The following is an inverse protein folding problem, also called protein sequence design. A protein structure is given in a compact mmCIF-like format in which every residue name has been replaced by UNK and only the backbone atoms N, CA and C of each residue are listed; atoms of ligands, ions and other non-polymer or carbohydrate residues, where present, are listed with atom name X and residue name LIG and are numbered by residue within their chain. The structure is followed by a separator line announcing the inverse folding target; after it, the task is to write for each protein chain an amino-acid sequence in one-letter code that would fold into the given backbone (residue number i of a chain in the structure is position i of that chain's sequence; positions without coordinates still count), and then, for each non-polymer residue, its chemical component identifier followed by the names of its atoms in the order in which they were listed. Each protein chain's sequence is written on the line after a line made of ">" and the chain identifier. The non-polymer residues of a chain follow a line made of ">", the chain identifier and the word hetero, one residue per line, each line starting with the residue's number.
data_IF_113685931576
#
_entry.id   IF_113685931576
#
_cell.length_a   1.000
_cell.length_b   1.000
_cell.length_c   1.000
_cell.angle_alpha   90.00
_cell.angle_beta   90.00
_cell.angle_gamma   90.00
#
_symmetry.space_group_name_H-M   'P 1'
#
loop_
_entity.id
_entity.type
_entity.pdbx_description
1 polymer ?
#
# COMPACT_ATOMS: atom_id res chain seq x y z
N UNK A 1 35.98 25.23 -63.98
CA UNK A 1 35.86 26.41 -63.49
C UNK A 1 35.59 26.19 -62.14
N UNK A 2 36.29 27.13 -61.41
CA UNK A 2 36.38 27.04 -59.97
C UNK A 2 35.86 28.64 -58.96
N UNK A 3 35.17 29.11 -58.83
CA UNK A 3 34.83 30.67 -58.64
C UNK A 3 35.99 30.95 -57.25
N UNK A 4 36.09 32.24 -57.22
CA UNK A 4 37.06 33.00 -56.58
C UNK A 4 36.89 33.29 -54.85
N UNK A 5 37.61 33.79 -53.99
CA UNK A 5 37.54 33.58 -52.69
C UNK A 5 37.03 35.47 -52.00
N UNK A 6 37.69 35.69 -50.68
CA UNK A 6 36.43 36.10 -49.57
C UNK A 6 36.59 37.23 -49.44
N UNK A 7 36.10 38.01 -48.45
CA UNK A 7 35.70 39.56 -48.28
C UNK A 7 35.67 39.39 -46.49
N UNK A 8 36.22 40.67 -45.82
CA UNK A 8 36.69 40.63 -44.72
C UNK A 8 35.91 41.04 -43.79
N UNK A 9 35.36 40.76 -42.19
CA UNK A 9 34.78 41.33 -41.17
C UNK A 9 35.17 43.03 -40.66
N UNK A 10 34.37 43.74 -39.66
CA UNK A 10 34.75 44.00 -38.56
C UNK A 10 34.15 43.37 -37.18
N UNK A 11 34.39 42.79 -36.57
CA UNK A 11 35.59 43.08 -35.64
C UNK A 11 35.36 44.59 -34.37
N UNK A 12 34.49 43.78 -33.26
CA UNK A 12 34.21 44.73 -32.13
C UNK A 12 34.43 43.86 -30.85
N UNK A 13 35.22 43.80 -30.19
CA UNK A 13 34.78 43.47 -28.55
C UNK A 13 34.03 44.38 -28.01
N UNK A 14 33.41 43.75 -26.86
CA UNK A 14 32.72 44.02 -25.66
C UNK A 14 31.59 43.65 -24.67
N UNK A 15 31.47 42.35 -24.43
CA UNK A 15 30.81 42.48 -23.21
C UNK A 15 30.73 41.25 -22.41
N UNK A 16 32.02 41.10 -22.28
CA UNK A 16 32.47 40.51 -20.75
C UNK A 16 33.48 41.51 -20.01
N UNK A 17 32.45 41.80 -19.27
CA UNK A 17 32.82 42.26 -17.45
C UNK A 17 32.06 41.43 -16.67
N UNK A 18 33.05 40.47 -15.61
CA UNK A 18 32.77 39.82 -14.61
C UNK A 18 32.09 41.05 -13.50
N UNK A 19 31.02 40.60 -12.98
CA UNK A 19 29.95 41.79 -12.46
C UNK A 19 30.73 40.85 -11.10
N UNK A 20 31.05 41.63 -10.17
CA UNK A 20 32.02 41.78 -8.78
C UNK A 20 30.62 40.62 -7.84
N UNK A 21 31.16 39.78 -7.38
CA UNK A 21 30.55 39.22 -5.93
C UNK A 21 29.54 40.33 -5.03
N UNK A 22 28.34 40.46 -5.15
CA UNK A 22 27.68 40.83 -4.34
C UNK A 22 27.64 40.14 -3.18
N UNK A 23 28.44 40.64 -2.01
CA UNK A 23 28.28 40.08 -0.84
C UNK A 23 27.09 40.98 -0.01
N UNK A 24 25.68 40.63 -0.56
CA UNK A 24 24.94 40.94 0.23
C UNK A 24 23.18 40.44 0.32
N UNK A 25 23.24 39.12 0.33
CA UNK A 25 22.05 38.37 -0.44
C UNK A 25 21.57 37.47 1.29
N UNK A 26 22.43 37.14 1.70
CA UNK A 26 22.43 36.37 2.86
C UNK A 26 21.21 36.87 4.21
N UNK A 27 21.46 38.54 3.92
CA UNK A 27 20.93 38.69 5.71
C UNK A 27 19.60 39.14 5.04
N UNK A 28 18.84 39.23 4.17
CA UNK A 28 17.59 39.20 3.35
C UNK A 28 16.65 38.03 3.80
N UNK A 29 17.66 36.64 3.65
CA UNK A 29 16.62 35.52 3.86
C UNK A 29 17.10 35.11 5.41
N UNK A 30 17.51 35.27 5.78
CA UNK A 30 18.26 35.40 7.20
C UNK A 30 16.84 36.36 8.02
N UNK A 31 16.95 37.47 7.65
CA UNK A 31 15.80 38.49 8.35
C UNK A 31 14.41 37.57 8.06
N UNK A 32 13.95 36.79 6.85
CA UNK A 32 12.73 36.38 6.30
C UNK A 32 12.54 35.57 7.14
N UNK A 33 13.60 34.48 7.43
CA UNK A 33 13.20 33.08 8.37
C UNK A 33 12.94 33.54 9.43
N UNK A 34 14.01 34.48 10.09
CA UNK A 34 13.50 34.79 11.58
C UNK A 34 11.93 35.42 11.87
N UNK A 35 11.22 36.42 10.54
CA UNK A 35 10.26 36.90 10.59
C UNK A 35 9.15 35.78 10.74
N UNK A 36 9.34 34.47 9.98
CA UNK A 36 8.65 33.50 9.91
C UNK A 36 8.86 32.53 11.44
N UNK A 37 9.76 32.53 12.44
CA UNK A 37 9.64 31.90 13.08
C UNK A 37 9.44 32.93 14.18
N UNK A 38 9.54 33.87 14.45
CA UNK A 38 8.80 34.83 15.37
C UNK A 38 7.16 34.71 15.00
N UNK A 39 6.74 35.11 13.73
CA UNK A 39 5.22 34.89 13.46
C UNK A 39 4.41 33.41 13.75
N UNK A 40 5.56 32.67 13.77
CA UNK A 40 4.72 30.84 14.45
C UNK A 40 5.01 31.14 16.29
N UNK A 41 5.69 31.59 16.68
CA UNK A 41 6.39 31.90 18.11
C UNK A 41 5.01 32.51 18.06
N UNK A 42 4.54 33.47 18.16
CA UNK A 42 3.43 34.60 18.21
C UNK A 42 2.18 33.79 18.04
N UNK A 43 1.80 32.80 16.93
CA UNK A 43 0.50 32.71 17.07
C UNK A 43 0.13 31.22 17.89
N UNK A 44 1.92 31.01 18.49
CA UNK A 44 1.58 29.34 19.27
C UNK A 44 1.63 30.43 20.89
N UNK A 45 1.91 31.02 20.94
CA UNK A 45 1.73 31.86 22.68
C UNK A 45 0.19 32.97 22.49
N UNK A 46 -0.62 32.99 21.29
CA UNK A 46 -1.82 33.72 21.20
C UNK A 46 -2.72 32.49 21.32
N UNK A 47 -2.86 31.28 20.77
CA UNK A 47 -2.89 30.05 20.92
C UNK A 47 -2.85 29.97 22.36
N UNK A 48 -1.77 29.60 23.20
CA UNK A 48 -1.52 29.38 24.19
C UNK A 48 -2.55 30.12 25.50
N UNK A 49 -2.79 31.70 25.03
CA UNK A 49 -3.47 32.39 25.59
C UNK A 49 -4.99 32.16 26.01
N UNK A 50 -5.73 32.02 24.82
CA UNK A 50 -7.38 31.72 24.16
C UNK A 50 -7.24 30.48 25.19
N UNK A 51 -6.50 29.07 24.98
CA UNK A 51 -6.85 28.25 26.34
C UNK A 51 -6.11 28.17 27.56
N UNK A 52 -5.89 29.31 27.83
CA UNK A 52 -6.08 29.74 29.55
C UNK A 52 -6.56 31.08 30.07
N UNK A 53 -7.55 30.83 29.09
CA UNK A 53 -9.13 31.81 29.40
C UNK A 53 -10.39 31.31 29.33
N UNK A 54 -10.43 30.03 29.77
CA UNK A 54 -11.76 29.50 29.67
C UNK A 54 -12.09 28.89 30.96
N UNK A 55 -12.18 29.37 31.88
CA UNK A 55 -12.34 28.91 33.34
C UNK A 55 -13.60 29.60 33.71
N UNK A 56 -14.91 29.23 34.61
CA UNK A 56 -16.27 30.44 35.15
C UNK A 56 -17.07 30.65 34.42
N UNK A 57 -18.29 30.18 34.54
CA UNK A 57 -18.73 29.16 35.90
C UNK A 57 -20.08 28.62 35.20
N UNK A 58 -20.69 27.47 35.92
CA UNK A 58 -22.02 26.59 36.07
C UNK A 58 -22.83 27.46 36.72
N UNK A 59 -24.28 27.42 36.05
CA UNK A 59 -25.32 27.66 37.09
C UNK A 59 -25.98 26.46 37.35
N UNK A 60 -26.71 26.09 38.16
CA UNK A 60 -28.12 25.43 38.80
C UNK A 60 -28.99 25.40 38.22
N UNK A 61 -29.61 24.36 38.68
CA UNK A 61 -31.11 23.48 38.34
C UNK A 61 -32.38 24.48 38.59
N UNK A 62 -33.18 24.36 37.67
CA UNK A 62 -34.86 24.66 38.23
C UNK A 62 -35.78 23.55 37.55
N UNK A 63 -36.04 22.92 38.33
CA UNK A 63 -37.60 22.23 38.51
C UNK A 63 -37.52 21.41 37.01
N UNK A 64 -38.50 19.92 37.71
CA UNK A 64 -39.65 19.20 36.62
C UNK A 64 -40.90 19.59 36.88
N UNK A 65 -41.87 18.94 35.71
CA UNK A 65 -42.05 17.56 34.94
C UNK A 65 -43.29 18.18 33.58
N UNK A 66 -43.51 17.38 32.80
CA UNK A 66 -43.55 15.90 32.90
C UNK A 66 -43.47 15.49 31.66
N UNK A 67 -43.37 13.72 31.69
CA UNK A 67 -42.98 13.22 29.92
C UNK A 67 -44.42 12.64 29.32
N UNK A 68 -44.61 12.53 27.84
CA UNK A 68 -45.16 11.85 27.80
C UNK A 68 -45.06 10.61 26.88
N UNK A 69 -45.92 9.87 27.70
CA UNK A 69 -46.10 8.61 26.72
C UNK A 69 -45.48 7.87 25.73
N UNK A 70 -44.68 6.81 25.92
CA UNK A 70 -44.47 5.56 25.53
C UNK A 70 -45.20 5.62 24.35
N UNK A 71 -43.91 5.21 23.12
CA UNK A 71 -44.40 4.95 21.52
C UNK A 71 -43.93 3.61 21.61
N UNK A 72 -44.19 2.56 21.25
CA UNK A 72 -43.92 1.09 20.79
C UNK A 72 -42.70 0.98 20.19
N UNK A 73 -41.62 0.36 20.25
CA UNK A 73 -40.85 -0.05 19.68
C UNK A 73 -41.08 -0.36 17.76
N UNK A 74 -41.86 0.95 16.91
CA UNK A 74 -42.14 0.68 15.93
C UNK A 74 -40.67 0.56 14.85
N UNK A 75 -40.65 -0.66 14.49
CA UNK A 75 -39.65 -0.74 13.38
C UNK A 75 -38.91 0.25 12.78
N UNK A 76 -37.68 0.39 13.68
CA UNK A 76 -36.08 0.97 12.82
C UNK A 76 -35.90 0.34 11.84
N UNK A 77 -36.35 -0.46 11.08
CA UNK A 77 -35.58 -1.63 10.38
C UNK A 77 -35.88 -1.23 8.78
N UNK A 78 -36.98 0.03 8.64
CA UNK A 78 -36.63 0.48 7.34
C UNK A 78 -35.75 1.51 6.62
N UNK A 79 -34.76 1.59 7.18
CA UNK A 79 -33.46 2.53 6.82
C UNK A 79 -32.21 2.26 6.20
N UNK A 80 -31.98 0.92 6.52
CA UNK A 80 -31.00 0.24 6.11
C UNK A 80 -30.98 -1.03 5.15
N UNK A 81 -30.45 -0.78 3.86
CA UNK A 81 -30.80 -1.61 2.55
C UNK A 81 -30.38 -2.68 3.03
N UNK A 82 -31.22 -3.82 2.08
CA UNK A 82 -30.51 -5.27 2.59
C UNK A 82 -28.99 -5.39 1.74
N UNK A 83 -28.34 -5.91 2.89
CA UNK A 83 -26.95 -6.60 2.02
C UNK A 83 -26.96 -7.45 1.10
N UNK A 84 -28.11 -7.56 0.32
CA UNK A 84 -28.52 -9.09 -0.50
C UNK A 84 -28.08 -8.34 -2.08
N UNK A 85 -27.27 -9.21 -2.91
CA UNK A 85 -26.35 -8.78 -3.90
C UNK A 85 -25.43 -8.58 -4.16
N UNK A 86 -25.19 -7.78 -2.94
CA UNK A 86 -23.55 -6.94 -2.76
C UNK A 86 -22.02 -7.68 -2.95
N UNK A 87 -22.50 -9.11 -2.27
CA UNK A 87 -20.87 -9.88 -2.58
C UNK A 87 -21.84 -11.24 -2.62
N UNK A 88 -21.80 -11.67 -3.89
CA UNK A 88 -22.54 -13.10 -4.21
C UNK A 88 -21.63 -14.58 -4.36
N UNK A 89 -22.09 -15.20 -4.27
CA UNK A 89 -21.67 -16.42 -4.85
C UNK A 89 -20.48 -16.48 -6.19
N UNK A 90 -21.97 -16.07 -7.12
CA UNK A 90 -20.95 -15.44 -8.29
C UNK A 90 -19.83 -14.79 -8.01
N UNK A 91 -19.71 -13.73 -7.64
CA UNK A 91 -18.39 -13.18 -7.12
C UNK A 91 -17.15 -14.26 -6.83
N UNK A 92 -17.58 -14.77 -5.85
CA UNK A 92 -16.83 -15.84 -5.54
C UNK A 92 -16.06 -16.95 -6.87
N UNK A 93 -17.11 -17.28 -8.06
CA UNK A 93 -17.34 -18.46 -8.74
C UNK A 93 -15.95 -17.59 -9.95
N UNK A 94 -16.04 -16.24 -10.23
CA UNK A 94 -15.64 -15.45 -10.97
C UNK A 94 -13.91 -15.37 -9.96
N UNK A 95 -13.76 -14.95 -8.77
CA UNK A 95 -12.64 -15.08 -8.12
C UNK A 95 -11.83 -16.20 -8.24
N UNK A 96 -12.33 -17.59 -8.11
CA UNK A 96 -12.06 -18.92 -7.87
C UNK A 96 -11.14 -19.54 -9.28
N UNK A 97 -12.02 -19.19 -10.06
CA UNK A 97 -11.07 -18.92 -12.05
C UNK A 97 -10.01 -18.49 -12.05
N UNK A 98 -9.74 -17.32 -11.16
CA UNK A 98 -8.53 -16.67 -11.29
C UNK A 98 -7.90 -16.57 -9.90
N UNK A 99 -7.79 -17.09 -9.27
CA UNK A 99 -7.63 -17.19 -8.15
C UNK A 99 -7.46 -18.84 -6.83
N UNK A 100 -6.18 -19.32 -7.49
CA UNK A 100 -6.32 -20.69 -6.58
C UNK A 100 -5.85 -21.97 -7.31
N UNK A 101 -5.96 -23.35 -7.15
CA UNK A 101 -5.43 -24.43 -7.75
C UNK A 101 -5.74 -24.65 -9.30
N UNK A 102 -6.82 -23.67 -9.93
CA UNK A 102 -7.22 -23.55 -11.29
C UNK A 102 -6.58 -22.38 -12.14
N UNK A 103 -6.03 -21.96 -11.18
CA UNK A 103 -5.30 -20.50 -11.67
C UNK A 103 -4.24 -20.81 -12.94
N UNK A 104 -4.47 -19.92 -13.72
CA UNK A 104 -3.46 -19.98 -14.71
C UNK A 104 -1.91 -19.80 -14.38
N UNK A 105 -0.93 -19.94 -15.14
CA UNK A 105 0.39 -19.16 -15.05
C UNK A 105 -0.18 -17.80 -15.99
N UNK A 106 0.32 -16.76 -15.28
CA UNK A 106 -0.02 -15.00 -15.30
C UNK A 106 0.59 -15.00 -16.72
N UNK A 107 2.11 -15.37 -17.07
CA UNK A 107 2.11 -15.52 -18.19
C UNK A 107 1.60 -15.90 -19.39
N UNK A 108 1.01 -17.08 -18.85
CA UNK A 108 0.85 -17.70 -20.44
C UNK A 108 -1.19 -16.98 -20.53
N UNK A 109 -1.50 -16.09 -19.62
CA UNK A 109 -2.95 -15.60 -20.24
C UNK A 109 -2.45 -13.90 -20.39
N UNK A 110 -0.86 -13.41 -20.65
CA UNK A 110 -0.78 -12.11 -21.41
C UNK A 110 -0.97 -11.15 -20.47
N UNK A 111 -0.85 -11.45 -19.13
CA UNK A 111 -0.49 -10.61 -18.01
C UNK A 111 1.39 -10.55 -18.00
N UNK A 112 1.62 -8.80 -17.27
CA UNK A 112 2.90 -8.28 -18.06
C UNK A 112 3.45 -8.53 -16.56
N UNK A 113 4.60 -9.10 -16.16
CA UNK A 113 5.32 -9.70 -15.13
C UNK A 113 5.98 -7.62 -14.97
N UNK A 114 5.97 -7.62 -13.32
CA UNK A 114 6.03 -6.08 -12.57
C UNK A 114 7.32 -6.33 -11.87
N UNK A 115 7.10 -7.13 -10.79
CA UNK A 115 8.13 -7.42 -9.68
C UNK A 115 8.40 -8.63 -9.39
N UNK A 116 9.77 -9.26 -9.01
CA UNK A 116 9.43 -10.27 -8.31
C UNK A 116 10.79 -9.89 -7.45
N UNK A 117 10.94 -9.83 -5.87
CA UNK A 117 11.38 -10.07 -5.14
C UNK A 117 11.06 -10.74 -3.59
N UNK A 118 12.52 -11.15 -2.91
CA UNK A 118 11.98 -12.01 -1.78
C UNK A 118 13.35 -11.83 -0.72
N UNK A 119 13.19 -12.22 0.37
CA UNK A 119 14.45 -12.85 1.31
C UNK A 119 13.80 -13.81 1.95
N UNK A 120 14.61 -13.92 3.34
CA UNK A 120 14.14 -15.68 3.69
C UNK A 120 13.17 -15.59 4.32
N UNK A 121 12.08 -14.37 5.08
CA UNK A 121 11.14 -14.31 4.98
C UNK A 121 9.61 -14.44 4.71
N UNK A 122 9.44 -13.57 3.40
CA UNK A 122 8.67 -13.30 2.67
C UNK A 122 9.03 -13.07 0.85
N UNK A 123 8.33 -13.80 0.12
CA UNK A 123 8.61 -13.50 -1.13
C UNK A 123 7.56 -12.54 -2.08
N UNK A 124 7.05 -12.21 -3.36
CA UNK A 124 6.34 -10.97 -3.52
C UNK A 124 6.38 -11.02 -5.07
N UNK A 125 5.65 -11.42 -5.58
CA UNK A 125 5.31 -11.24 -7.15
C UNK A 125 4.09 -10.71 -7.65
N UNK A 126 4.35 -10.11 -8.77
CA UNK A 126 3.36 -9.14 -9.37
C UNK A 126 2.95 -9.48 -11.11
N UNK A 127 2.18 -9.63 -11.82
CA UNK A 127 1.59 -9.22 -13.11
C UNK A 127 0.26 -8.09 -12.89
N UNK A 128 0.89 -7.36 -14.25
CA UNK A 128 -0.31 -6.26 -14.52
C UNK A 128 -1.04 -6.55 -15.93
N UNK A 129 -2.23 -6.51 -15.77
CA UNK A 129 -2.78 -6.29 -16.68
C UNK A 129 -3.17 -5.46 -17.20
N UNK A 130 -2.93 -4.52 -18.53
CA UNK A 130 -3.43 -3.15 -18.88
C UNK A 130 -4.37 -3.46 -20.07
N UNK A 131 -5.69 -2.90 -19.85
CA UNK A 131 -6.66 -2.60 -20.38
C UNK A 131 -6.37 -1.68 -21.62
N UNK A 132 -6.69 -1.63 -22.62
CA UNK A 132 -6.85 -0.19 -23.69
C UNK A 132 -7.42 1.10 -23.06
N UNK A 133 -8.34 0.44 -22.43
CA UNK A 133 -9.28 1.80 -21.63
C UNK A 133 -9.64 1.04 -20.05
N UNK A 134 -9.26 2.41 -19.35
CA UNK A 134 -9.59 2.02 -17.88
C UNK A 134 -8.41 1.75 -16.88
N UNK A 135 -8.74 1.83 -15.40
CA UNK A 135 -7.74 1.27 -14.78
C UNK A 135 -7.36 -0.28 -15.01
N UNK A 136 -5.46 0.12 -14.50
CA UNK A 136 -5.19 -1.57 -14.73
C UNK A 136 -5.55 -2.48 -13.54
N UNK A 137 -5.32 -3.73 -13.77
CA UNK A 137 -6.03 -5.12 -12.89
C UNK A 137 -4.27 -5.10 -12.48
N UNK A 138 -4.32 -5.78 -11.04
CA UNK A 138 -3.05 -6.26 -10.89
C UNK A 138 -3.23 -7.89 -9.71
N UNK A 139 -2.50 -8.96 -10.72
CA UNK A 139 -2.38 -10.24 -9.73
C UNK A 139 -1.32 -10.13 -8.98
N UNK A 140 -1.07 -10.78 -8.02
CA UNK A 140 -0.25 -10.75 -6.60
C UNK A 140 -0.04 -11.85 -5.67
N UNK A 141 1.14 -12.64 -6.05
CA UNK A 141 1.68 -13.47 -4.89
C UNK A 141 2.37 -13.31 -4.04
N UNK A 142 2.16 -13.04 -2.66
CA UNK A 142 3.15 -13.00 -1.72
C UNK A 142 2.82 -14.74 -0.73
N UNK A 143 4.11 -15.01 -0.72
CA UNK A 143 4.96 -16.35 -0.15
C UNK A 143 5.24 -16.06 1.69
N UNK A 144 4.86 -15.99 2.63
CA UNK A 144 5.39 -16.13 3.97
C UNK A 144 5.40 -17.06 4.44
N UNK A 145 6.74 -16.82 5.18
CA UNK A 145 7.13 -18.13 5.93
C UNK A 145 6.68 -18.22 7.63
N UNK A 146 7.24 -19.54 8.15
CA UNK A 146 6.80 -19.67 9.21
C UNK A 146 5.29 -18.71 9.48
N UNK A 147 4.28 -19.09 9.04
CA UNK A 147 2.96 -18.57 9.28
C UNK A 147 1.54 -19.57 8.88
N UNK A 148 1.03 -19.63 9.66
CA UNK A 148 -0.81 -20.73 9.52
C UNK A 148 -1.59 -19.90 8.77
N UNK A 149 -2.03 -20.58 7.75
CA UNK A 149 -3.63 -19.61 7.20
C UNK A 149 -4.12 -18.77 7.72
N UNK A 150 -4.67 -19.35 9.21
CA UNK A 150 -5.83 -18.96 9.72
C UNK A 150 -5.11 -17.55 10.71
N UNK A 151 -3.67 -17.83 10.92
CA UNK A 151 -3.23 -16.65 11.42
C UNK A 151 -3.05 -15.36 10.20
N UNK A 152 -2.74 -16.03 8.97
CA UNK A 152 -2.72 -15.27 8.02
C UNK A 152 -3.99 -14.16 7.58
N UNK A 153 -5.19 -14.78 7.34
CA UNK A 153 -6.49 -14.83 7.58
C UNK A 153 -6.95 -13.75 8.35
N UNK A 154 -6.41 -13.77 9.15
CA UNK A 154 -7.15 -13.02 10.90
C UNK A 154 -6.11 -11.70 10.45
N UNK A 155 -4.43 -11.43 10.10
CA UNK A 155 -4.07 -10.35 10.14
C UNK A 155 -4.75 -9.50 9.00
N UNK A 156 -5.07 -10.56 7.96
CA UNK A 156 -5.65 -9.82 6.36
C UNK A 156 -6.60 -9.08 7.24
N UNK A 157 -7.72 -9.39 8.22
CA UNK A 157 -9.24 -9.03 8.26
C UNK A 157 -9.34 -7.76 9.41
N UNK A 158 -8.30 -7.85 10.32
CA UNK A 158 -8.05 -7.27 11.28
C UNK A 158 -8.32 -5.82 11.20
N UNK A 159 -8.57 -5.08 11.15
CA UNK A 159 -9.14 -3.72 10.46
C UNK A 159 -8.44 -2.66 11.52
N UNK A 160 -8.43 -2.77 12.98
CA UNK A 160 -8.14 -2.49 14.03
C UNK A 160 -6.41 -2.56 14.05
N UNK A 161 -6.16 -4.18 14.09
CA UNK A 161 -4.39 -3.78 13.86
C UNK A 161 -4.04 -2.91 12.57
N UNK A 162 -5.26 -3.18 11.41
CA UNK A 162 -4.48 -2.43 10.59
C UNK A 162 -4.32 -0.76 10.68
N UNK A 163 -5.16 -0.45 11.41
CA UNK A 163 -5.29 0.85 11.72
C UNK A 163 -3.77 1.28 13.00
N UNK A 164 -3.41 0.32 13.51
CA UNK A 164 -1.69 0.58 14.17
C UNK A 164 -0.63 0.67 13.59
N UNK A 165 -0.78 -0.94 12.16
CA UNK A 165 0.87 -0.85 11.45
C UNK A 165 0.85 -0.15 10.74
N UNK A 166 -0.26 0.04 9.75
CA UNK A 166 -0.52 0.56 8.47
C UNK A 166 -0.62 2.50 8.44
N UNK A 167 0.30 3.07 8.59
CA UNK A 167 -0.18 4.57 8.78
C UNK A 167 -0.77 5.04 7.66
N UNK A 168 -1.07 4.44 6.27
CA UNK A 168 -2.00 5.29 5.21
C UNK A 168 -3.28 5.31 5.99
N UNK A 169 -3.85 4.09 6.64
CA UNK A 169 -5.38 3.88 7.03
C UNK A 169 -5.50 4.80 8.39
N UNK A 170 -6.06 5.35 8.59
CA UNK A 170 -6.47 6.51 9.17
C UNK A 170 -7.66 6.33 10.24
N UNK A 171 -8.45 5.58 9.72
CA UNK A 171 -9.92 5.42 10.32
C UNK A 171 -10.78 4.46 9.33
N UNK A 172 -10.97 3.52 10.50
CA UNK A 172 -11.96 2.41 10.42
C UNK A 172 -13.41 2.26 10.80
N UNK A 173 -14.51 2.18 10.21
CA UNK A 173 -15.30 1.78 10.84
C UNK A 173 -16.24 0.93 9.86
N UNK A 174 -16.88 -0.13 11.10
CA UNK A 174 -17.98 -1.09 10.30
C UNK A 174 -18.91 -0.34 10.36
N UNK A 175 -19.99 -0.60 9.13
CA UNK A 175 -21.52 0.30 8.74
C UNK A 175 -22.43 -1.04 9.10
N UNK A 176 -22.38 -1.90 8.90
CA UNK A 176 -23.54 -2.75 9.00
C UNK A 176 -22.61 -4.39 8.27
N UNK A 177 -23.77 -5.31 8.76
CA UNK A 177 -23.03 -6.97 8.32
C UNK A 177 -24.47 -7.50 8.44
N UNK A 178 -24.40 -8.51 7.67
CA UNK A 178 -25.81 -9.96 7.81
C UNK A 178 -24.87 -10.97 7.57
N UNK A 179 -25.64 -11.85 8.93
CA UNK A 179 -25.19 -13.05 9.48
C UNK A 179 -25.50 -13.90 8.43
N UNK A 180 -26.71 -13.72 7.76
CA UNK A 180 -27.30 -15.13 7.05
C UNK A 180 -26.41 -14.92 5.34
N UNK A 181 -26.22 -14.12 4.77
CA UNK A 181 -25.47 -13.73 3.79
C UNK A 181 -23.70 -13.80 3.72
N UNK A 182 -23.75 -13.20 5.18
CA UNK A 182 -21.95 -13.41 5.58
C UNK A 182 -21.19 -11.92 5.20
N UNK A 183 -22.24 -10.98 4.61
CA UNK A 183 -21.21 -9.62 4.03
C UNK A 183 -21.40 -8.68 5.40
N UNK A 184 -20.23 -8.53 4.99
CA UNK A 184 -20.12 -6.88 5.98
C UNK A 184 -19.78 -5.69 5.26
N UNK A 185 -19.96 -5.01 5.53
CA UNK A 185 -19.94 -3.31 5.03
C UNK A 185 -19.00 -2.36 5.63
N UNK A 186 -17.91 -1.97 5.49
CA UNK A 186 -17.32 -0.72 6.27
C UNK A 186 -16.69 -0.29 5.51
N UNK A 187 -16.06 1.38 5.99
CA UNK A 187 -15.79 2.52 5.57
C UNK A 187 -14.59 2.73 6.22
N UNK A 188 -13.32 2.91 5.33
CA UNK A 188 -11.90 2.82 5.43
C UNK A 188 -11.68 4.71 4.94
N UNK A 189 -10.88 5.22 5.49
CA UNK A 189 -10.22 6.85 5.22
C UNK A 189 -8.77 6.43 5.04
N UNK A 190 -8.13 6.34 4.01
CA UNK A 190 -6.92 6.30 3.30
C UNK A 190 -5.87 7.57 3.11
N UNK A 191 -4.96 7.89 3.91
CA UNK A 191 -4.10 9.01 3.38
C UNK A 191 -2.81 8.95 3.01
N UNK A 192 -2.95 9.44 2.14
CA UNK A 192 -1.28 9.03 0.62
C UNK A 192 -0.68 10.35 1.61
N UNK A 193 0.67 10.66 1.07
CA UNK A 193 1.52 11.54 0.88
C UNK A 193 0.99 12.59 -0.22
N UNK A 194 0.97 13.99 0.19
CA UNK A 194 0.30 15.03 -0.93
C UNK A 194 -0.43 14.58 -1.86
N UNK A 195 -1.99 13.45 -1.27
CA UNK A 195 -2.81 13.34 -1.81
C UNK A 195 -3.96 13.96 -1.04
N UNK A 196 -5.24 14.16 -1.42
CA UNK A 196 -6.27 14.24 -1.05
C UNK A 196 -6.64 12.92 -0.20
N UNK A 197 -7.23 12.50 1.22
CA UNK A 197 -7.46 11.58 1.59
C UNK A 197 -8.50 10.39 0.48
N UNK A 198 -8.34 9.35 0.70
CA UNK A 198 -9.62 8.92 -0.01
C UNK A 198 -10.40 8.07 1.11
N UNK A 199 -11.51 8.25 0.37
CA UNK A 199 -12.67 7.53 1.39
C UNK A 199 -13.27 5.88 0.47
N UNK A 200 -13.16 4.72 1.02
CA UNK A 200 -13.56 3.42 0.27
C UNK A 200 -15.05 3.24 1.57
N UNK A 201 -16.05 2.79 0.83
CA UNK A 201 -17.17 2.10 1.39
C UNK A 201 -17.18 0.70 0.58
N UNK A 202 -16.70 -0.14 1.42
CA UNK A 202 -16.21 -1.79 0.67
C UNK A 202 -17.90 -2.58 1.30
N UNK A 203 -18.10 -3.66 0.68
CA UNK A 203 -18.47 -4.90 0.89
C UNK A 203 -17.93 -5.89 0.73
N UNK A 204 -17.52 -6.74 1.75
CA UNK A 204 -16.90 -7.84 1.70
C UNK A 204 -17.16 -9.39 2.20
N UNK A 205 -17.35 -10.61 1.89
CA UNK A 205 -17.58 -11.80 2.79
C UNK A 205 -16.17 -12.40 2.41
N UNK A 206 -16.11 -13.70 3.17
CA UNK A 206 -15.07 -14.48 3.71
C UNK A 206 -15.74 -16.16 3.20
N UNK A 207 -14.82 -16.91 2.73
CA UNK A 207 -15.60 -17.94 2.56
C UNK A 207 -14.34 -19.38 3.34
N UNK A 208 -14.56 -20.49 3.98
CA UNK A 208 -13.39 -21.37 4.22
C UNK A 208 -13.20 -22.65 3.69
N UNK A 209 -12.75 -23.07 2.66
CA UNK A 209 -12.61 -24.32 2.48
C UNK A 209 -12.27 -25.32 3.54
N UNK A 210 -12.44 -26.82 2.61
CA UNK A 210 -12.02 -28.00 3.41
C UNK A 210 -10.75 -27.99 4.02
N UNK A 211 -9.69 -28.04 3.14
CA UNK A 211 -8.31 -27.99 3.71
C UNK A 211 -7.61 -26.93 4.35
N UNK A 212 -8.89 -25.48 4.87
CA UNK A 212 -7.98 -24.23 5.62
C UNK A 212 -7.30 -23.52 4.69
N UNK A 213 -7.92 -23.51 3.29
CA UNK A 213 -7.51 -22.27 2.52
C UNK A 213 -9.05 -21.08 2.60
N UNK A 214 -8.73 -20.26 2.58
CA UNK A 214 -9.61 -18.75 2.78
C UNK A 214 -9.75 -17.84 1.75
N UNK A 215 -10.95 -17.70 1.33
CA UNK A 215 -11.48 -16.60 -0.13
C UNK A 215 -11.76 -15.54 0.34
N UNK A 216 -11.53 -14.54 0.19
CA UNK A 216 -13.01 -13.27 0.78
C UNK A 216 -12.46 -12.44 -1.05
N UNK A 217 -14.06 -11.95 -1.33
CA UNK A 217 -13.90 -10.95 -2.52
C UNK A 217 -14.75 -9.75 -1.58
N UNK A 218 -13.93 -8.58 -2.09
CA UNK A 218 -14.29 -7.68 -1.92
C UNK A 218 -14.84 -6.09 -2.95
N UNK A 219 -15.55 -5.75 -2.75
CA UNK A 219 -16.42 -4.54 -3.53
C UNK A 219 -16.57 -3.56 -3.56
N UNK A 220 -16.56 -2.30 -4.28
CA UNK A 220 -17.48 -0.72 -4.00
C UNK A 220 -18.68 -0.80 -3.61
N UNK A 221 -19.55 -0.87 -2.51
CA UNK A 221 -20.57 0.05 -2.36
C UNK A 221 -21.12 1.24 -1.79
N UNK A 222 -22.04 1.80 -2.22
CA UNK A 222 -22.69 2.72 -1.70
C UNK A 222 -23.41 3.00 -0.04
N UNK A 223 -23.45 3.25 0.72
CA UNK A 223 -24.17 2.95 2.19
C UNK A 223 -24.31 4.56 2.71
N UNK A 224 -25.84 4.47 2.75
CA UNK A 224 -26.91 5.95 3.67
C UNK A 224 -25.90 6.32 5.12
N UNK A 225 -25.54 5.46 5.68
CA UNK A 225 -24.28 5.85 6.70
C UNK A 225 -23.10 6.62 6.44
N UNK A 226 -22.88 6.41 5.36
CA UNK A 226 -21.37 7.00 4.58
C UNK A 226 -21.75 8.25 3.81
N UNK A 227 -22.48 9.03 3.57
CA UNK A 227 -22.76 10.51 2.81
C UNK A 227 -21.31 10.54 2.39
N UNK A 228 -21.26 11.08 1.42
CA UNK A 228 -20.31 11.78 0.62
C UNK A 228 -19.78 13.21 1.36
N UNK A 229 -18.57 12.98 1.39
CA UNK A 229 -18.09 14.38 1.90
C UNK A 229 -16.97 14.81 1.32
N UNK A 230 -16.98 16.65 0.85
CA UNK A 230 -16.18 17.08 0.01
C UNK A 230 -14.89 17.19 0.38
N UNK A 231 -14.25 16.85 1.46
CA UNK A 231 -12.95 16.33 1.96
C UNK A 231 -12.37 15.28 1.99
N UNK A 232 -13.00 14.37 0.91
CA UNK A 232 -12.85 13.11 0.58
C UNK A 232 -13.19 12.80 -1.00
N UNK A 233 -11.66 11.99 -1.48
CA UNK A 233 -12.10 11.52 -2.90
C UNK A 233 -12.43 10.04 -2.51
N UNK A 234 -13.96 10.41 -2.76
CA UNK A 234 -14.80 8.49 -2.83
C UNK A 234 -13.87 7.67 -4.08
N UNK A 235 -13.45 6.53 -3.16
CA UNK A 235 -13.15 5.49 -4.74
C UNK A 235 -14.03 4.91 -5.47
N UNK A 236 -14.70 5.00 -6.67
CA UNK A 236 -15.68 4.10 -7.22
C UNK A 236 -15.38 3.12 -7.75
N UNK A 237 -14.67 2.26 -7.56
CA UNK A 237 -14.17 1.23 -8.43
C UNK A 237 -12.89 0.70 -7.37
N UNK A 238 -13.32 -0.53 -6.78
CA UNK A 238 -12.69 -1.15 -6.04
C UNK A 238 -12.92 -2.65 -6.23
N UNK A 239 -12.27 -3.55 -7.08
CA UNK A 239 -12.88 -5.14 -6.81
C UNK A 239 -11.24 -5.55 -6.36
N UNK A 240 -11.62 -6.19 -5.29
CA UNK A 240 -10.55 -7.50 -5.38
C UNK A 240 -10.70 -8.59 -4.42
N UNK A 241 -10.25 -9.62 -4.55
CA UNK A 241 -10.28 -10.84 -3.90
C UNK A 241 -9.13 -11.26 -3.78
N UNK A 242 -9.15 -11.97 -2.79
CA UNK A 242 -8.15 -13.08 -2.38
C UNK A 242 -8.25 -14.28 -1.73
N UNK A 243 -6.96 -15.22 -2.61
CA UNK A 243 -6.73 -16.84 -1.81
C UNK A 243 -6.06 -17.25 -1.03
N UNK A 244 -5.90 -17.25 0.27
CA UNK A 244 -4.74 -17.97 1.14
C UNK A 244 -5.05 -19.19 1.10
N UNK A 245 -3.65 -19.74 1.26
CA UNK A 245 -3.77 -21.26 1.04
C UNK A 245 -2.07 -21.67 2.00
N UNK A 246 -2.20 -23.07 2.09
CA UNK A 246 -0.67 -23.78 2.89
C UNK A 246 -0.13 -24.36 1.42
N UNK A 247 1.05 -23.75 1.33
CA UNK A 247 2.19 -24.78 0.90
C UNK A 247 2.50 -25.72 0.90
N UNK A 248 2.30 -27.07 0.52
CA UNK A 248 1.97 -28.44 0.89
C UNK A 248 4.22 -28.74 0.57
N UNK A 249 4.35 -29.41 1.94
CA UNK A 249 5.44 -29.56 2.25
C UNK A 249 6.58 -28.63 3.01
N UNK A 250 6.00 -27.28 2.94
CA UNK A 250 6.53 -26.40 3.19
C UNK A 250 5.92 -25.65 4.32
N UNK A 251 7.02 -25.27 5.29
CA UNK A 251 5.86 -24.18 6.50
C UNK A 251 5.74 -22.66 6.24
N UNK A 252 5.02 -22.56 5.25
CA UNK A 252 4.21 -21.49 4.78
C UNK A 252 3.40 -21.50 4.12
N UNK A 253 2.84 -19.96 4.25
CA UNK A 253 1.45 -19.92 3.51
C UNK A 253 1.67 -18.97 2.39
N UNK A 254 0.62 -19.01 1.43
CA UNK A 254 0.54 -18.11 0.14
C UNK A 254 -0.61 -17.37 -0.45
N UNK A 255 -0.34 -15.76 0.09
CA UNK A 255 -1.77 -14.96 -0.72
C UNK A 255 -1.58 -14.70 -2.15
N UNK A 256 -2.93 -14.81 -2.96
CA UNK A 256 -2.44 -14.77 -4.10
C UNK A 256 -4.04 -13.68 -4.19
N UNK A 257 -3.75 -12.35 -4.78
CA UNK A 257 -4.87 -11.40 -4.95
C UNK A 257 -5.03 -11.12 -6.12
N UNK A 258 -5.81 -10.84 -6.38
CA UNK A 258 -6.49 -10.10 -7.55
C UNK A 258 -7.10 -9.04 -7.28
N UNK A 259 -6.84 -7.55 -8.16
CA UNK A 259 -6.85 -6.29 -7.51
C UNK A 259 -7.42 -5.42 -8.47
N UNK A 260 -8.68 -4.56 -8.64
CA UNK A 260 -8.81 -3.70 -9.51
C UNK A 260 -9.26 -2.38 -9.09
N UNK A 261 -8.83 -1.19 -8.92
CA UNK A 261 -8.84 -0.05 -8.18
C UNK A 261 -8.73 1.34 -9.35
N UNK A 262 -9.66 1.82 -9.15
CA UNK A 262 -9.57 3.41 -9.49
C UNK A 262 -9.73 4.77 -7.91
N UNK A 263 -8.29 4.91 -8.17
CA UNK A 263 -8.41 5.75 -6.67
C UNK A 263 -7.56 7.06 -6.78
N UNK A 264 -7.79 7.83 -7.96
CA UNK A 264 -7.43 8.73 -8.05
C UNK A 264 -5.92 9.26 -8.45
N UNK A 265 -4.97 8.35 -8.04
CA UNK A 265 -3.73 8.78 -8.29
C UNK A 265 -2.61 8.65 -9.57
N UNK A 266 -1.57 9.43 -9.83
CA UNK A 266 -1.36 9.57 -11.31
C UNK A 266 -0.02 8.79 -12.16
N UNK A 267 -0.26 8.24 -13.28
CA UNK A 267 0.77 6.87 -13.66
C UNK A 267 1.77 6.86 -13.64
N UNK A 268 2.78 8.25 -13.21
CA UNK A 268 4.09 7.77 -12.95
C UNK A 268 4.82 7.79 -11.06
N UNK A 269 3.50 8.71 -10.41
CA UNK A 269 3.49 8.76 -9.06
C UNK A 269 3.16 7.17 -8.94
N UNK A 270 2.44 6.65 -9.20
CA UNK A 270 1.81 4.96 -9.33
C UNK A 270 3.49 4.03 -9.92
N UNK A 271 4.30 4.28 -10.68
CA UNK A 271 5.76 4.14 -10.79
C UNK A 271 6.45 4.09 -10.17
N UNK A 272 6.36 5.40 -9.33
CA UNK A 272 7.62 5.48 -8.65
C UNK A 272 7.03 4.80 -7.25
N UNK A 273 6.04 4.42 -6.68
CA UNK A 273 5.27 3.86 -5.50
C UNK A 273 5.67 2.29 -5.77
N UNK A 274 5.63 1.54 -7.13
CA UNK A 274 5.74 0.41 -7.09
C UNK A 274 7.36 0.15 -7.76
N UNK A 275 7.96 1.09 -7.91
CA UNK A 275 9.87 0.56 -8.60
C UNK A 275 10.21 1.18 -6.80
N UNK A 276 10.11 1.62 -6.05
CA UNK A 276 10.45 2.39 -4.84
C UNK A 276 9.89 1.73 -3.40
N UNK A 277 9.04 1.53 -3.64
CA UNK A 277 7.54 1.90 -2.28
C UNK A 277 7.02 0.17 -1.88
N UNK A 278 6.89 -0.48 -2.72
CA UNK A 278 5.81 -1.82 -2.70
C UNK A 278 6.85 -2.67 -1.89
N UNK A 279 8.10 -2.95 -2.01
CA UNK A 279 8.99 -3.63 -1.89
C UNK A 279 8.87 -3.66 -0.12
N UNK A 280 8.97 -2.65 0.11
CA UNK A 280 9.68 -1.69 2.12
C UNK A 280 8.00 -2.33 2.44
N UNK A 281 6.96 -1.88 1.50
CA UNK A 281 5.77 -2.00 2.34
C UNK A 281 5.40 -3.71 3.00
N UNK A 282 5.48 -4.17 1.77
CA UNK A 282 5.86 -6.18 1.88
C UNK A 282 6.39 -6.22 3.25
N UNK A 283 7.68 -5.74 3.32
CA UNK A 283 8.88 -6.13 4.10
C UNK A 283 8.25 -5.44 6.06
N UNK A 284 7.60 -4.50 5.68
CA UNK A 284 6.29 -3.87 6.61
C UNK A 284 5.33 -4.40 7.36
N UNK A 285 4.61 -5.14 6.18
CA UNK A 285 3.53 -6.25 6.26
C UNK A 285 3.70 -7.52 6.70
N UNK A 286 5.00 -7.99 6.33
CA UNK A 286 5.44 -9.10 7.01
C UNK A 286 5.91 -9.07 8.72
N UNK A 287 6.68 -7.58 8.79
CA UNK A 287 7.33 -7.43 9.64
C UNK A 287 5.89 -7.16 10.85
N UNK A 288 4.66 -6.83 10.61
CA UNK A 288 3.52 -6.38 11.29
C UNK A 288 2.97 -7.83 11.67
N UNK A 289 3.04 -9.05 10.85
CA UNK A 289 2.15 -10.24 10.91
C UNK A 289 3.03 -11.19 11.63
N UNK A 290 4.34 -11.12 11.78
CA UNK A 290 5.29 -11.54 12.77
C UNK A 290 5.17 -11.03 14.33
N UNK A 291 4.62 -9.58 14.29
CA UNK A 291 4.17 -9.42 15.66
C UNK A 291 2.38 -9.50 15.78
N UNK A 292 1.79 -10.14 14.75
CA UNK A 292 0.63 -10.27 15.24
C UNK A 292 0.31 -11.26 16.48
N UNK A 293 0.80 -12.16 16.39
CA UNK A 293 0.85 -13.26 17.81
C UNK A 293 0.45 -12.60 19.20
N UNK A 294 1.54 -11.29 19.18
CA UNK A 294 1.39 -10.56 20.38
C UNK A 294 0.39 -9.66 20.91
N UNK A 295 -0.57 -9.35 19.86
CA UNK A 295 -1.23 -8.82 20.11
C UNK A 295 -2.92 -9.48 20.43
N UNK A 296 -3.12 -9.61 22.41
CA UNK A 296 -3.28 -10.34 23.44
C UNK A 296 -5.02 -10.93 22.84
N UNK A 297 -5.66 -10.25 22.05
CA UNK A 297 -7.03 -9.52 21.86
C UNK A 297 -7.82 -9.66 20.73
N UNK A 298 -8.41 -10.76 20.72
CA UNK A 298 -9.18 -10.74 19.02
C UNK A 298 -10.13 -9.55 18.93
N UNK A 299 -9.75 -8.57 18.12
CA UNK A 299 -10.12 -7.75 17.86
C UNK A 299 -11.90 -7.38 17.58
N UNK A 300 -12.67 -6.62 17.04
CA UNK A 300 -14.34 -6.56 16.91
C UNK A 300 -14.18 -7.18 15.75
N UNK A 301 -13.51 -7.04 14.73
CA UNK A 301 -13.32 -7.34 12.85
C UNK A 301 -12.89 -8.74 13.27
N UNK A 302 -12.18 -9.27 14.05
CA UNK A 302 -11.91 -10.77 14.51
C UNK A 302 -12.89 -11.66 14.83
N UNK A 303 -13.62 -10.87 15.64
CA UNK A 303 -15.09 -11.74 16.30
C UNK A 303 -16.21 -11.37 15.03
N UNK A 304 -16.31 -10.81 14.34
CA UNK A 304 -17.31 -10.30 13.46
C UNK A 304 -16.96 -10.97 12.38
N UNK A 305 -15.79 -11.10 11.79
CA UNK A 305 -15.35 -12.15 10.69
C UNK A 305 -15.59 -13.96 10.75
N UNK A 306 -15.14 -13.79 11.98
CA UNK A 306 -15.78 -15.55 12.55
C UNK A 306 -16.85 -15.98 12.70
N UNK A 307 -17.67 -14.92 12.62
CA UNK A 307 -19.10 -15.55 12.68
C UNK A 307 -19.80 -15.12 11.74
N UNK A 308 -19.62 -14.26 10.65
CA UNK A 308 -20.08 -14.24 9.24
C UNK A 308 -19.39 -14.67 8.14
N UNK A 309 -18.54 -15.84 8.36
CA UNK A 309 -17.56 -16.66 7.90
C UNK A 309 -18.22 -17.50 6.92
N UNK A 310 -18.25 -17.73 5.88
CA UNK A 310 -19.49 -18.93 5.39
C UNK A 310 -18.02 -20.61 4.90
N UNK A 311 -19.02 -21.13 4.47
CA UNK A 311 -18.65 -22.78 4.02
C UNK A 311 -18.05 -22.18 2.80
N UNK A 312 -17.21 -22.73 1.97
CA UNK A 312 -17.01 -22.78 0.21
C UNK A 312 -17.52 -23.38 -0.20
N UNK A 313 -18.41 -23.12 -1.30
CA UNK A 313 -19.67 -23.95 -1.70
C UNK A 313 -18.67 -25.51 -2.53
N UNK A 314 -19.91 -25.98 -2.36
CA UNK A 314 -19.33 -27.82 -2.41
C UNK A 314 -19.29 -27.95 -3.84
N UNK A 315 -20.09 -27.20 -4.50
CA UNK A 315 -20.19 -27.69 -6.02
C UNK A 315 -18.94 -26.89 -6.43
N UNK A 316 -18.48 -25.91 -6.11
CA UNK A 316 -17.02 -25.32 -6.39
C UNK A 316 -15.53 -25.93 -5.68
N UNK A 317 -15.46 -26.48 -4.69
CA UNK A 317 -14.80 -27.39 -4.47
C UNK A 317 -15.05 -28.77 -5.02
N UNK A 318 -15.59 -29.27 -5.55
CA UNK A 318 -15.88 -30.51 -6.26
C UNK A 318 -15.16 -30.08 -8.05
N UNK A 319 -15.24 -28.71 -8.51
CA UNK A 319 -15.23 -28.59 -9.47
C UNK A 319 -12.98 -28.31 -9.64
N UNK A 320 -12.61 -27.91 -8.17
CA UNK A 320 -11.06 -27.55 -8.41
C UNK A 320 -11.15 -28.80 -8.04
N UNK A 321 -11.53 -29.63 -7.10
CA UNK A 321 -10.71 -30.89 -6.90
C UNK A 321 -10.52 -31.92 -8.32
N UNK A 322 -11.70 -31.83 -9.22
CA UNK A 322 -11.77 -32.45 -10.59
C UNK A 322 -10.83 -31.98 -11.64
N UNK A 323 -10.26 -30.85 -11.29
CA UNK A 323 -9.11 -30.37 -12.04
C UNK A 323 -7.96 -30.29 -11.68
N UNK A 324 -7.14 -30.72 -10.65
CA UNK A 324 -6.29 -31.64 -10.35
C UNK A 324 -5.94 -32.56 -11.04
N UNK A 325 -4.51 -32.62 -11.58
CA UNK A 325 -4.36 -34.19 -12.91
C UNK A 325 -4.03 -34.88 -11.62
N UNK A 326 -5.14 -35.94 -11.11
CA UNK A 326 -4.26 -37.33 -10.49
C UNK A 326 -2.67 -37.24 -10.03
N UNK A 327 -2.49 -36.91 -9.04
CA UNK A 327 -1.01 -37.62 -8.89
C UNK A 327 -1.39 -39.47 -8.94
N UNK A 328 -0.38 -39.72 -9.82
CA UNK A 328 -0.49 -41.38 -10.50
C UNK A 328 0.24 -42.09 -8.64
N UNK A 329 -0.79 -42.32 -7.89
CA UNK A 329 -0.59 -43.12 -7.33
C UNK A 329 -0.27 -44.94 -7.99
N UNK A 330 0.93 -45.03 -8.31
CA UNK A 330 1.41 -46.24 -8.87
C UNK A 330 1.92 -46.59 -7.54
N UNK A 331 0.86 -47.90 -6.61
CA UNK A 331 1.80 -48.48 -5.72
C UNK A 331 3.11 -49.56 -6.43
N UNK A 332 4.02 -49.08 -6.25
CA UNK A 332 5.32 -50.03 -6.56
C UNK A 332 5.97 -50.79 -5.02
N UNK A 333 5.57 -51.85 -5.81
CA UNK A 333 6.02 -53.27 -4.90
C UNK A 333 7.59 -53.20 -4.66
N UNK A 334 7.76 -53.46 -3.00
CA UNK A 334 8.57 -53.78 -2.89
C UNK A 334 9.56 -54.69 -3.13
N UNK A 335 10.92 -54.10 -3.30
CA UNK A 335 11.98 -55.33 -3.34
C UNK A 335 13.20 -54.66 -2.99
N UNK A 336 14.26 -54.89 -2.51
CA UNK A 336 15.14 -54.35 -1.71
C UNK A 336 16.36 -54.77 -2.07
N UNK A 337 17.54 -53.80 -2.75
CA UNK A 337 18.93 -54.27 -1.82
C UNK A 337 19.83 -52.63 -2.80
N UNK A 338 20.96 -51.87 -2.59
CA UNK A 338 21.95 -51.85 -2.23
C UNK A 338 22.30 -50.84 -1.71
N UNK A 339 23.51 -50.62 -0.54
CA UNK A 339 24.16 -49.34 -0.36
C UNK A 339 25.03 -48.61 -1.45
N UNK A 340 25.66 -47.40 -1.44
CA UNK A 340 27.02 -46.48 -1.48
C UNK A 340 26.58 -45.56 -1.86
N UNK A 341 27.40 -44.33 -0.88
CA UNK A 341 27.83 -43.37 -0.63
C UNK A 341 27.10 -41.93 -1.94
N UNK A 342 27.61 -40.59 -1.13
CA UNK A 342 27.49 -39.22 -1.68
C UNK A 342 27.86 -38.62 -3.13
N UNK A 343 27.54 -37.44 -3.33
CA UNK A 343 28.26 -36.47 -3.98
C UNK A 343 27.39 -35.61 -4.83
N UNK A 344 27.61 -34.89 -4.18
CA UNK A 344 27.99 -32.90 -4.93
C UNK A 344 27.43 -32.40 -5.39
N UNK A 345 26.60 -31.19 -5.02
CA UNK A 345 26.38 -30.03 -5.24
C UNK A 345 26.98 -29.59 -6.46
N UNK A 346 26.49 -28.64 -7.72
CA UNK A 346 27.41 -27.98 -8.57
C UNK A 346 27.40 -26.71 -8.12
N UNK A 347 27.76 -25.45 -7.82
CA UNK A 347 27.99 -24.26 -8.04
C UNK A 347 28.33 -23.58 -9.24
N UNK A 348 27.72 -22.23 -9.56
CA UNK A 348 28.19 -21.46 -10.98
C UNK A 348 27.44 -21.45 -12.06
N UNK A 349 26.87 -20.40 -12.50
CA UNK A 349 27.14 -19.25 -13.04
C UNK A 349 26.45 -18.00 -13.10
N UNK A 350 27.38 -16.85 -12.03
CA UNK A 350 26.26 -15.57 -12.11
C UNK A 350 26.66 -15.04 -13.64
N UNK A 351 25.61 -14.63 -14.16
CA UNK A 351 25.66 -13.85 -15.77
C UNK A 351 24.97 -12.53 -14.92
N UNK A 352 25.81 -11.81 -15.41
CA UNK A 352 25.23 -10.08 -15.28
C UNK A 352 24.73 -10.01 -16.55
N UNK A 353 22.96 -9.99 -16.76
CA UNK A 353 22.22 -9.33 -17.44
C UNK A 353 21.84 -8.32 -17.02
N UNK A 354 22.20 -7.44 -18.17
CA UNK A 354 21.68 -5.99 -17.86
C UNK A 354 20.53 -5.52 -17.58
N UNK A 355 20.31 -4.34 -16.58
CA UNK A 355 19.34 -3.52 -16.17
C UNK A 355 19.01 -3.10 -17.58
N UNK A 356 18.18 -3.41 -18.33
CA UNK A 356 17.80 -2.71 -19.79
C UNK A 356 16.11 -2.04 -18.67
N UNK A 357 15.96 -0.65 -18.77
CA UNK A 357 14.45 -0.37 -17.75
C UNK A 357 13.31 -0.45 -18.43
N UNK A 358 12.85 -1.70 -17.59
CA UNK A 358 11.48 -1.74 -18.69
C UNK A 358 10.22 -0.72 -17.67
N UNK A 359 9.39 -0.56 -18.41
CA UNK A 359 8.52 0.26 -18.24
C UNK A 359 7.19 0.11 -18.21
N UNK A 360 6.24 0.57 -17.12
CA UNK A 360 5.02 0.56 -16.87
C UNK A 360 4.23 -0.76 -16.18
N UNK A 361 3.68 -0.61 -14.98
CA UNK A 361 3.16 0.37 -13.83
C UNK A 361 1.84 -0.68 -13.22
N UNK A 362 2.52 -0.60 -11.52
CA UNK A 362 0.75 -0.71 -10.72
C UNK A 362 0.75 0.32 -10.37
N UNK A 363 -1.02 0.89 -10.92
CA UNK A 363 -2.02 1.54 -10.08
C UNK A 363 -2.27 3.04 -9.90
N UNK A 364 -2.78 3.84 -11.11
CA UNK A 364 -3.87 4.80 -11.17
C UNK A 364 -3.07 6.21 -12.28
N UNK A 365 -4.05 6.64 -12.95
CA UNK A 365 -4.49 8.25 -13.65
C UNK A 365 -3.83 8.98 -14.40
N UNK A 366 -3.90 9.41 -15.66
CA UNK A 366 -3.93 10.47 -16.25
C UNK A 366 -4.97 11.67 -16.16
N UNK A 367 -4.64 12.65 -15.94
CA UNK A 367 -5.31 14.00 -15.73
C UNK A 367 -5.56 14.59 -16.68
N UNK A 368 -6.91 15.17 -17.13
CA UNK A 368 -6.77 17.16 -17.50
C UNK A 368 -7.75 17.81 -16.87
N UNK A 369 -6.92 18.67 -16.38
CA UNK A 369 -7.13 20.43 -16.61
C UNK A 369 -8.16 20.80 -15.79
N UNK A 370 -8.07 21.81 -14.80
CA UNK A 370 -8.39 23.37 -15.04
C UNK A 370 -7.98 23.96 -14.03
N UNK A 371 -6.81 24.78 -13.82
CA UNK A 371 -6.43 26.16 -13.04
C UNK A 371 -5.27 26.03 -12.21
N UNK A 372 -4.20 26.23 -12.24
CA UNK A 372 -2.56 26.99 -11.89
C UNK A 372 -1.71 26.35 -11.44
N UNK A 373 -0.66 26.19 -11.99
CA UNK A 373 0.70 25.78 -12.03
C UNK A 373 0.99 26.51 -10.73
N UNK A 374 2.06 25.34 -9.87
CA UNK A 374 3.21 25.90 -8.99
C UNK A 374 3.67 24.40 -8.51
N UNK A 375 3.12 23.63 -8.84
CA UNK A 375 3.73 21.97 -8.19
C UNK A 375 5.01 21.42 -8.47
N UNK A 376 5.69 21.71 -9.74
CA UNK A 376 6.35 21.58 -10.86
C UNK A 376 7.73 22.01 -9.71
N UNK A 377 7.73 23.62 -9.57
CA UNK A 377 8.30 24.85 -8.93
C UNK A 377 8.61 23.76 -7.36
N UNK A 378 7.65 24.15 -6.75
CA UNK A 378 8.09 23.10 -5.70
C UNK A 378 8.81 22.19 -5.54
N UNK A 379 8.59 20.90 -6.20
CA UNK A 379 9.21 19.49 -6.33
C UNK A 379 10.79 20.04 -6.82
N UNK A 380 11.05 20.89 -7.74
CA UNK A 380 12.58 21.26 -8.12
C UNK A 380 13.29 21.72 -6.74
N UNK A 381 12.47 22.94 -6.26
CA UNK A 381 13.24 23.41 -5.07
C UNK A 381 13.73 22.52 -3.84
N UNK A 382 12.24 21.74 -3.79
CA UNK A 382 13.03 20.66 -2.55
C UNK A 382 13.88 19.58 -2.93
N UNK A 383 13.75 18.98 -4.56
CA UNK A 383 15.44 18.39 -4.71
C UNK A 383 16.74 18.55 -5.04
N UNK A 384 16.53 20.50 -5.74
CA UNK A 384 17.78 21.30 -4.97
C UNK A 384 18.51 20.90 -3.57
N UNK A 385 17.48 21.84 -2.68
CA UNK A 385 17.44 21.59 -0.91
C UNK A 385 17.99 20.41 -0.50
N UNK A 386 17.68 19.42 -1.16
CA UNK A 386 17.75 18.08 -0.43
C UNK A 386 19.35 17.52 -0.65
N UNK A 387 19.48 18.02 -2.23
CA UNK A 387 21.18 17.38 -3.05
C UNK A 387 22.05 18.68 -2.27
N UNK A 388 21.30 20.38 -1.76
CA UNK A 388 22.68 20.67 -1.26
C UNK A 388 22.56 20.00 0.32
N UNK A 389 21.63 19.67 0.98
CA UNK A 389 21.95 19.61 2.52
C UNK A 389 22.64 17.91 2.38
N UNK A 390 22.43 17.25 1.64
CA UNK A 390 22.95 16.10 1.46
C UNK A 390 25.15 16.51 1.33
N UNK A 391 25.65 17.34 0.71
CA UNK A 391 26.44 18.13 -0.10
C UNK A 391 27.47 18.58 1.22
N UNK A 392 26.79 19.71 1.81
CA UNK A 392 26.76 20.22 3.36
C UNK A 392 27.24 18.76 4.23
N UNK A 393 26.33 17.72 4.35
CA UNK A 393 27.03 16.46 5.24
C UNK A 393 27.84 15.65 4.96
N UNK A 394 28.32 15.34 3.94
CA UNK A 394 29.49 15.19 3.15
C UNK A 394 31.00 15.73 2.99
N UNK A 395 30.56 17.16 3.12
CA UNK A 395 31.80 18.18 3.33
C UNK A 395 32.52 17.95 4.78
N UNK A 396 31.51 18.17 5.60
CA UNK A 396 32.07 18.35 6.82
C UNK A 396 32.38 17.29 7.94
N UNK A 397 32.21 15.92 6.93
CA UNK A 397 33.07 15.04 7.82
C UNK A 397 34.70 14.48 7.45
N UNK A 398 35.14 15.45 6.56
CA UNK A 398 36.37 14.80 6.13
C UNK A 398 37.60 15.62 6.65
N UNK A 399 37.47 16.36 7.72
CA UNK A 399 38.72 17.30 8.68
C UNK A 399 38.87 17.34 9.73
N UNK A 400 39.68 15.75 10.22
CA UNK A 400 40.51 15.45 11.31
C UNK A 400 40.94 14.57 11.34
N UNK A 401 42.20 14.53 10.42
CA UNK A 401 43.29 13.48 10.87
C UNK A 401 44.73 13.60 9.70
N UNK A 402 45.47 14.52 10.70
CA UNK A 402 46.52 14.73 10.13
C UNK A 402 47.76 14.83 11.54
N UNK A 403 48.38 13.69 10.93
CA UNK A 403 49.54 14.01 11.53
C UNK A 403 50.60 14.67 12.21
N UNK A 404 51.29 14.39 13.59
CA UNK A 404 52.28 15.10 14.05
C UNK A 404 53.33 13.80 14.13
N UNK A 405 54.52 13.34 13.37
CA UNK A 405 55.59 13.07 13.86
C UNK A 405 57.04 13.53 13.97
N UNK A 406 57.30 13.52 14.97
CA UNK A 406 58.64 14.50 15.80
C UNK A 406 59.78 13.66 15.68
N UNK A 407 60.76 12.91 15.56
CA UNK A 407 61.70 11.94 15.33
C UNK A 407 63.23 13.18 15.78
N UNK A 408 63.96 12.61 16.97
CA UNK A 408 65.45 12.44 17.41
C UNK A 408 65.47 12.30 18.54
N UNK A 409 66.02 11.55 18.92
CA UNK A 409 67.39 10.62 19.07
C UNK A 409 68.64 11.08 20.03
N UNK A 410 68.53 10.38 21.00
CA UNK A 410 69.77 10.87 21.68
C UNK A 410 69.99 11.36 23.24
N UNK A 411 69.87 10.97 23.89
CA UNK A 411 71.25 10.21 24.32
C UNK A 411 70.44 9.54 25.94
#
# INVERSE_FOLDING_TARGET
>A
MKPPPPEALPGGAGLWRPVAAARGGGWATAAALLLVVVSHLAALLVRRRLRRGGRIAQPEAVAAAPAPASASPGSASELVPPLEGLVTEDDLRQLVGSLGVGAREPETEGWEHVISKGNDDVSYRVWCDKPTAGPPKYLSITTYERCSTEQLRDFYMDNEYRMEWDKTVTKHEQLQYDENSGVEVGRTIKKFPLLTPREYILAWRVWEANDKSFYCFIKECEHPLAVRQKKFVRVRLLRSGWCIRKIPGRDACQITVLHHEDNGMNIEMAKLAFSKGIWNYICKMNNALRRYPQHRSPSVSILTMQRLMKKFPQDLEAAMNASLPASQTTAATVVPSTRTSPCKLPGKKSSRQMIASGLLLVGSIVCLSRGRSNLGAQLAMALFLKKAFKQERESGSSTSRGKTNVTRSRR
#
